data_IF_689587985907
#
_entry.id   IF_689587985907
#
_cell.length_a   1.000
_cell.length_b   1.000
_cell.length_c   1.000
_cell.angle_alpha   90.00
_cell.angle_beta   90.00
_cell.angle_gamma   90.00
#
_symmetry.space_group_name_H-M   'P 1'
#
loop_
_entity.id
_entity.type
_entity.pdbx_description
1 polymer ?
#
# COMPACT_ATOMS: atom_id res chain seq x y z
N UNK A 1 18.19 -6.94 98.00
CA UNK A 1 18.38 -6.42 96.14
C UNK A 1 18.41 -6.91 95.30
N UNK A 2 17.56 -7.47 94.52
CA UNK A 2 17.49 -8.66 93.59
C UNK A 2 17.78 -8.22 92.23
N UNK A 3 18.72 -8.46 91.41
CA UNK A 3 18.94 -7.79 90.19
C UNK A 3 17.95 -8.81 89.04
N UNK A 4 17.40 -8.08 88.28
CA UNK A 4 16.31 -8.79 87.62
C UNK A 4 17.18 -8.37 86.23
N UNK A 5 17.59 -9.66 85.10
CA UNK A 5 18.00 -9.45 83.43
C UNK A 5 16.94 -9.26 82.82
N UNK A 6 16.46 -8.54 82.12
CA UNK A 6 15.98 -8.55 80.88
C UNK A 6 16.33 -8.86 79.68
N UNK A 7 16.26 -10.45 79.05
CA UNK A 7 16.62 -10.79 77.61
C UNK A 7 15.51 -10.37 76.61
N UNK A 8 15.85 -9.11 75.71
CA UNK A 8 14.68 -8.86 74.57
C UNK A 8 15.05 -9.72 73.21
N UNK A 9 14.66 -10.52 73.22
CA UNK A 9 14.04 -11.52 72.33
C UNK A 9 13.56 -10.67 70.97
N UNK A 10 14.43 -10.37 70.02
CA UNK A 10 14.49 -9.62 68.60
C UNK A 10 13.53 -10.56 67.41
N UNK A 11 12.43 -10.75 67.55
CA UNK A 11 11.49 -11.34 66.15
C UNK A 11 12.05 -10.67 65.25
N UNK A 12 12.81 -11.56 64.03
CA UNK A 12 12.65 -10.57 62.49
C UNK A 12 11.52 -11.34 61.79
N UNK A 13 11.16 -10.28 61.17
CA UNK A 13 9.98 -10.57 60.49
C UNK A 13 10.56 -9.99 59.30
N UNK A 14 10.68 -11.45 58.38
CA UNK A 14 10.97 -11.59 57.08
C UNK A 14 9.57 -11.20 56.30
N UNK A 15 9.99 -9.57 55.53
CA UNK A 15 9.07 -9.60 54.69
C UNK A 15 9.78 -10.02 53.32
N UNK A 16 8.31 -10.89 52.83
CA UNK A 16 8.95 -11.23 51.05
C UNK A 16 7.86 -10.73 50.83
N UNK A 17 8.72 -9.51 50.03
CA UNK A 17 8.46 -8.15 49.09
C UNK A 17 7.80 -9.33 47.63
N UNK A 18 6.51 -9.83 47.78
CA UNK A 18 6.06 -10.37 45.74
C UNK A 18 6.15 -9.43 45.43
N UNK A 19 7.44 -9.05 44.23
CA UNK A 19 7.43 -7.92 42.83
C UNK A 19 6.36 -8.74 42.37
N UNK A 20 5.25 -8.58 42.38
CA UNK A 20 4.19 -8.38 41.29
C UNK A 20 4.72 -8.21 40.03
N UNK A 21 4.72 -9.00 39.12
CA UNK A 21 5.27 -8.34 37.78
C UNK A 21 3.98 -7.79 37.23
N UNK A 22 4.42 -6.57 36.87
CA UNK A 22 3.66 -5.77 36.40
C UNK A 22 3.06 -6.32 34.81
N UNK A 23 2.24 -6.46 34.58
CA UNK A 23 1.69 -6.88 32.87
C UNK A 23 2.48 -5.58 32.06
N UNK A 24 3.41 -5.47 31.79
CA UNK A 24 3.39 -4.07 31.33
C UNK A 24 3.11 -3.89 29.31
N UNK A 25 1.73 -3.67 29.48
CA UNK A 25 1.47 -3.69 27.78
C UNK A 25 2.08 -2.75 26.97
N UNK A 26 2.62 -3.17 25.76
CA UNK A 26 2.93 -2.36 24.70
C UNK A 26 1.91 -1.45 23.99
N UNK A 27 2.20 -0.28 23.84
CA UNK A 27 1.38 0.14 22.86
C UNK A 27 2.31 1.15 21.60
N UNK A 28 1.08 1.13 20.39
CA UNK A 28 1.45 2.13 19.46
C UNK A 28 0.49 3.01 18.91
N UNK A 29 0.79 4.16 19.33
CA UNK A 29 0.10 5.60 19.40
C UNK A 29 0.45 6.49 18.20
N UNK A 30 1.59 5.68 17.05
CA UNK A 30 2.16 6.59 15.99
C UNK A 30 1.96 6.15 14.59
N UNK A 31 1.14 4.78 14.75
CA UNK A 31 1.18 4.30 13.57
C UNK A 31 -0.48 4.33 13.37
N UNK A 32 -0.91 5.13 12.08
CA UNK A 32 -2.11 5.30 11.14
C UNK A 32 -2.81 3.99 11.06
N UNK A 33 -4.11 3.35 11.38
CA UNK A 33 -4.40 2.37 10.59
C UNK A 33 -4.86 2.77 9.05
N UNK A 34 -5.07 3.72 8.67
CA UNK A 34 -4.37 3.54 7.06
C UNK A 34 -3.34 4.02 6.74
N UNK A 35 -3.07 3.82 5.50
CA UNK A 35 -2.26 4.50 4.45
C UNK A 35 -2.92 5.45 4.14
N UNK A 36 -1.99 6.87 4.02
CA UNK A 36 -1.81 7.51 3.10
C UNK A 36 -2.47 7.57 1.04
N UNK A 37 -3.77 8.37 0.96
CA UNK A 37 -3.84 8.32 -0.91
C UNK A 37 -2.58 9.49 -0.92
N UNK A 38 -2.12 8.93 -2.24
CA UNK A 38 -1.12 9.71 -2.85
C UNK A 38 -1.18 10.41 -4.05
N UNK A 39 -1.05 11.61 -4.80
CA UNK A 39 -1.95 11.95 -6.13
C UNK A 39 0.01 12.61 -6.91
N UNK A 40 1.04 12.15 -6.37
CA UNK A 40 1.89 12.33 -7.28
C UNK A 40 3.22 11.03 -6.14
N UNK A 41 3.81 10.92 -7.46
CA UNK A 41 5.16 10.21 -7.68
C UNK A 41 6.34 10.49 -7.75
N UNK A 42 7.22 10.49 -6.86
CA UNK A 42 8.75 11.15 -7.36
C UNK A 42 9.27 9.63 -7.76
N UNK A 43 10.34 10.26 -8.14
CA UNK A 43 11.58 8.59 -9.05
C UNK A 43 11.73 7.98 -7.77
N UNK A 44 11.51 8.24 -6.82
CA UNK A 44 11.94 6.72 -5.70
C UNK A 44 10.83 6.06 -5.06
N UNK A 45 9.63 6.66 -5.77
CA UNK A 45 8.48 5.97 -5.43
C UNK A 45 8.09 4.78 -6.77
N UNK A 46 7.66 3.67 -6.28
CA UNK A 46 7.56 2.77 -6.76
C UNK A 46 5.86 1.93 -6.74
N UNK A 47 5.59 1.98 -7.83
CA UNK A 47 4.28 1.23 -7.90
C UNK A 47 4.68 -0.20 -7.49
N UNK A 48 4.24 -1.20 -6.45
CA UNK A 48 3.77 -1.99 -6.53
C UNK A 48 2.38 -2.64 -6.26
N UNK A 49 2.27 -4.04 -6.63
CA UNK A 49 0.94 -4.73 -7.09
C UNK A 49 1.03 -5.75 -5.62
N UNK A 50 0.08 -5.68 -5.25
CA UNK A 50 -0.79 -6.26 -4.18
C UNK A 50 -0.93 -7.54 -4.71
N UNK A 51 -0.35 -8.80 -4.25
CA UNK A 51 -0.18 -10.42 -4.71
C UNK A 51 -0.85 -10.99 -3.51
N UNK A 52 -1.40 -11.10 -2.64
CA UNK A 52 -1.65 -11.47 -1.25
C UNK A 52 -2.81 -10.58 -0.77
N UNK A 53 -3.42 -11.22 0.12
CA UNK A 53 -4.46 -10.70 0.44
C UNK A 53 -4.56 -10.55 2.26
N UNK A 54 -3.14 -10.94 2.92
CA UNK A 54 -3.10 -10.71 4.35
C UNK A 54 -2.77 -9.32 4.88
N UNK A 55 -2.98 -8.46 3.87
CA UNK A 55 -3.06 -6.93 4.34
C UNK A 55 -4.51 -6.47 4.37
N UNK A 56 -5.25 -6.98 4.00
CA UNK A 56 -7.03 -7.05 3.31
C UNK A 56 -7.38 -6.79 4.49
N UNK A 57 -7.07 -6.48 5.95
CA UNK A 57 -8.13 -6.10 7.56
C UNK A 57 -9.04 -5.29 7.00
N UNK A 58 -10.68 -5.13 7.74
CA UNK A 58 -11.62 -4.60 7.54
C UNK A 58 -11.36 -3.63 8.57
N UNK A 59 -10.16 -2.70 9.38
CA UNK A 59 -10.00 -2.17 10.14
C UNK A 59 -9.53 -1.17 9.38
N UNK A 60 -10.43 -0.03 9.76
CA UNK A 60 -10.44 1.95 8.86
C UNK A 60 -10.70 1.76 7.84
N UNK A 61 -10.94 0.74 6.88
CA UNK A 61 -11.42 1.15 5.21
C UNK A 61 -13.49 1.04 5.09
N UNK A 62 -13.08 1.95 4.42
CA UNK A 62 -15.17 1.89 3.99
C UNK A 62 -14.68 1.86 2.80
N UNK A 63 -15.15 1.18 1.98
CA UNK A 63 -15.11 0.55 0.60
C UNK A 63 -14.02 0.05 0.20
N UNK A 64 -13.13 1.62 -1.20
CA UNK A 64 -12.05 1.04 -1.53
C UNK A 64 -11.21 0.83 -0.27
N UNK A 65 -10.54 -0.56 -0.63
CA UNK A 65 -9.42 -1.27 0.10
C UNK A 65 -7.93 -1.47 -0.67
N UNK A 66 -6.70 -0.17 -0.12
CA UNK A 66 -5.58 -0.07 -0.90
C UNK A 66 -4.56 -1.81 -1.17
N UNK A 67 -4.93 -2.72 -0.33
CA UNK A 67 -4.69 -3.72 -0.56
C UNK A 67 -5.85 -5.33 -0.97
N UNK A 68 -6.54 -4.30 -1.73
CA UNK A 68 -6.99 -5.38 -2.11
C UNK A 68 -6.49 -6.18 -3.67
N UNK A 69 -6.56 -7.20 -3.63
CA UNK A 69 -6.00 -8.36 -4.62
C UNK A 69 -6.09 -7.43 -5.79
N UNK A 70 -4.94 -7.38 -7.06
CA UNK A 70 -4.08 -6.57 -7.79
C UNK A 70 -4.02 -4.71 -7.99
N UNK A 71 -4.15 -4.38 -6.54
CA UNK A 71 -4.35 -2.81 -6.36
C UNK A 71 -2.95 -3.07 -6.11
N UNK A 72 -2.49 -1.11 -6.55
CA UNK A 72 -0.99 -0.69 -6.26
C UNK A 72 -1.29 0.21 -5.06
N UNK A 73 0.08 -0.73 -4.27
CA UNK A 73 0.48 0.36 -3.15
C UNK A 73 1.53 1.77 -3.63
N UNK A 74 1.98 2.56 -3.17
CA UNK A 74 3.46 2.90 -3.21
C UNK A 74 4.37 2.68 -1.89
N UNK A 75 5.43 2.70 -2.74
CA UNK A 75 6.58 1.73 -2.20
C UNK A 75 7.89 3.23 -2.33
N UNK A 76 8.60 3.27 -1.20
CA UNK A 76 9.45 3.85 -1.31
C UNK A 76 10.97 3.28 -0.96
N UNK A 77 11.53 2.67 -1.79
CA UNK A 77 12.49 1.69 -1.81
C UNK A 77 13.90 2.49 -1.38
N UNK A 78 13.86 3.46 -1.19
CA UNK A 78 15.11 4.23 -0.18
C UNK A 78 15.26 4.40 0.75
N UNK A 79 13.26 4.63 1.42
CA UNK A 79 12.95 5.13 2.99
C UNK A 79 14.39 4.80 3.50
N UNK A 80 14.52 3.44 3.97
CA UNK A 80 15.50 2.78 4.67
C UNK A 80 16.72 3.06 4.22
N UNK A 81 17.58 3.35 3.45
CA UNK A 81 19.08 3.81 3.25
C UNK A 81 19.70 5.55 4.33
N UNK A 82 18.53 5.82 5.22
CA UNK A 82 18.42 6.73 5.82
C UNK A 82 18.09 6.79 7.19
N UNK A 83 16.65 5.93 7.04
CA UNK A 83 15.94 5.39 8.13
C UNK A 83 15.82 4.07 8.80
N UNK A 84 15.79 4.00 10.00
CA UNK A 84 15.43 2.74 10.69
C UNK A 84 14.24 2.08 10.28
N UNK A 85 14.23 0.76 10.82
CA UNK A 85 12.64 0.13 10.75
C UNK A 85 12.43 0.42 11.75
N UNK A 86 10.70 0.91 12.13
CA UNK A 86 10.20 1.11 13.23
C UNK A 86 8.60 -0.19 12.81
N UNK A 87 8.65 -0.36 14.43
CA UNK A 87 7.86 -1.25 14.61
C UNK A 87 6.41 -0.33 13.97
N UNK A 88 5.37 -1.03 13.47
CA UNK A 88 4.03 -0.45 12.36
C UNK A 88 4.62 -0.01 11.40
N UNK A 89 5.41 -0.30 11.08
CA UNK A 89 5.45 0.23 9.31
C UNK A 89 5.29 -0.93 8.89
N UNK A 90 4.49 -0.78 7.55
CA UNK A 90 4.01 -1.65 6.23
C UNK A 90 5.44 -2.11 5.62
N UNK A 91 5.85 -2.83 5.17
CA UNK A 91 7.20 -2.84 4.32
C UNK A 91 7.15 -3.94 3.32
N UNK A 92 7.85 -3.81 2.43
CA UNK A 92 7.94 -4.73 1.36
C UNK A 92 9.08 -5.47 1.20
N UNK A 93 8.60 -6.58 1.36
CA UNK A 93 10.08 -7.92 1.90
C UNK A 93 10.11 -9.14 0.78
N UNK A 94 11.29 -9.21 0.42
CA UNK A 94 11.79 -10.53 0.28
C UNK A 94 10.99 -11.95 0.58
N UNK A 95 10.10 -12.95 -0.57
CA UNK A 95 9.64 -13.95 0.57
C UNK A 95 10.60 -15.15 0.74
N UNK A 96 10.75 -16.03 1.64
CA UNK A 96 11.87 -17.10 1.87
C UNK A 96 11.22 -18.47 1.05
N UNK A 97 9.65 -18.50 0.63
CA UNK A 97 9.09 -19.75 -0.31
C UNK A 97 9.50 -19.50 -1.64
N UNK A 98 9.49 -21.10 -2.53
CA UNK A 98 9.82 -21.44 -3.64
C UNK A 98 8.47 -21.11 -4.26
N UNK A 99 7.63 -20.18 -4.25
CA UNK A 99 7.00 -19.83 -5.18
C UNK A 99 6.98 -18.63 -6.19
N UNK A 100 6.42 -18.45 -7.03
CA UNK A 100 6.37 -17.72 -8.31
C UNK A 100 6.56 -15.94 -7.75
N UNK A 101 6.29 -15.60 -6.46
CA UNK A 101 5.97 -14.49 -5.74
C UNK A 101 7.22 -14.32 -4.78
N UNK A 102 8.40 -13.48 -5.38
CA UNK A 102 9.57 -12.90 -5.10
C UNK A 102 9.26 -11.83 -3.80
N UNK A 103 8.34 -11.36 -3.94
CA UNK A 103 8.07 -10.10 -2.74
C UNK A 103 6.86 -10.62 -2.62
N UNK A 104 6.74 -9.77 -1.16
CA UNK A 104 5.29 -9.27 -0.23
C UNK A 104 5.36 -8.24 0.44
N UNK A 105 4.14 -7.94 0.89
CA UNK A 105 3.77 -7.04 2.29
C UNK A 105 2.80 -7.06 3.06
N UNK A 106 3.69 -6.46 4.47
CA UNK A 106 3.31 -7.00 5.61
C UNK A 106 4.33 -5.95 7.01
N UNK A 107 3.50 -5.83 7.96
CA UNK A 107 3.86 -5.17 8.99
C UNK A 107 4.87 -5.34 9.67
N UNK A 108 5.76 -4.92 10.15
CA UNK A 108 6.66 -5.18 10.82
C UNK A 108 5.94 -4.76 12.64
N UNK A 109 5.98 -5.87 13.62
CA UNK A 109 5.38 -6.39 14.67
C UNK A 109 6.52 -6.21 15.89
N UNK A 110 7.59 -6.95 15.34
CA UNK A 110 8.88 -7.61 15.84
C UNK A 110 10.18 -6.65 15.36
N UNK A 111 10.94 -5.99 16.92
CA UNK A 111 12.13 -5.46 16.45
C UNK A 111 13.24 -6.11 17.18
N UNK A 112 14.51 -5.48 16.77
CA UNK A 112 16.25 -6.41 16.96
C UNK A 112 16.09 -6.92 18.89
N UNK A 113 16.67 -7.86 19.23
CA UNK A 113 16.14 -7.88 20.20
C UNK A 113 14.95 -8.46 20.79
N UNK A 114 13.79 -8.34 20.69
CA UNK A 114 12.86 -9.10 21.31
C UNK A 114 12.51 -10.56 21.04
N UNK A 115 11.39 -10.73 21.87
CA UNK A 115 10.88 -12.17 21.58
C UNK A 115 9.38 -12.37 21.13
N UNK A 116 8.94 -12.73 20.32
CA UNK A 116 7.69 -12.40 19.28
C UNK A 116 6.83 -13.84 19.64
N UNK A 117 5.64 -13.91 20.62
CA UNK A 117 5.21 -15.29 20.21
C UNK A 117 3.59 -14.70 20.02
N UNK A 118 2.51 -15.60 19.55
CA UNK A 118 1.36 -15.41 19.13
C UNK A 118 0.49 -16.24 20.08
N UNK A 119 -0.40 -16.02 20.61
CA UNK A 119 -1.26 -16.67 21.24
C UNK A 119 -3.16 -16.48 20.75
N UNK A 120 -3.97 -17.24 20.25
CA UNK A 120 -5.13 -17.36 19.80
C UNK A 120 -5.16 -15.93 19.49
N UNK A 121 -4.22 -15.54 18.65
CA UNK A 121 -4.79 -14.26 17.64
C UNK A 121 -3.79 -12.73 18.15
N UNK A 122 -3.60 -12.99 19.41
CA UNK A 122 -3.09 -11.69 20.48
C UNK A 122 -1.18 -12.09 19.80
N UNK A 123 -0.97 -10.91 20.11
CA UNK A 123 0.35 -11.03 19.43
C UNK A 123 1.29 -10.71 20.95
N UNK A 124 2.29 -10.87 21.77
CA UNK A 124 3.33 -10.90 22.64
C UNK A 124 4.29 -10.31 21.92
N UNK A 125 5.13 -9.33 23.16
CA UNK A 125 6.34 -9.24 22.62
C UNK A 125 7.06 -8.82 23.80
N UNK A 126 8.13 -9.90 24.26
CA UNK A 126 8.87 -10.33 25.56
C UNK A 126 7.82 -10.51 26.77
N UNK A 127 7.09 -11.46 26.23
CA UNK A 127 5.67 -11.50 27.21
C UNK A 127 4.40 -11.07 27.10
N UNK A 128 4.80 -9.52 26.78
CA UNK A 128 3.87 -8.47 27.58
C UNK A 128 3.04 -8.41 25.74
N UNK A 129 1.74 -8.29 26.15
CA UNK A 129 0.49 -8.40 25.07
C UNK A 129 0.93 -6.82 24.61
N UNK A 130 1.09 -7.08 22.73
CA UNK A 130 0.88 -5.64 21.83
C UNK A 130 -0.09 -5.47 21.91
N UNK A 131 -1.09 -3.89 22.67
CA UNK A 131 -2.04 -3.31 22.35
C UNK A 131 -2.19 -2.53 21.37
N UNK A 132 -2.42 -2.87 20.34
CA UNK A 132 -2.68 -2.10 18.91
C UNK A 132 -3.70 -2.88 17.43
N UNK A 133 -3.75 -1.95 17.02
CA UNK A 133 -4.72 -2.33 16.06
C UNK A 133 -4.39 -4.06 14.94
N UNK A 134 -3.52 -4.03 14.99
CA UNK A 134 -2.66 -4.82 14.44
C UNK A 134 -1.87 -6.28 15.12
N UNK A 135 -1.99 -6.02 16.80
CA UNK A 135 -1.56 -6.80 17.67
C UNK A 135 -2.34 -8.07 17.96
N UNK A 136 -3.91 -7.44 17.27
CA UNK A 136 -5.01 -8.85 17.77
C UNK A 136 -5.94 -8.87 16.70
N UNK A 137 -5.86 -10.00 15.82
CA UNK A 137 -6.09 -11.02 15.50
C UNK A 137 -7.41 -12.12 15.61
N UNK A 138 -7.67 -12.11 17.09
CA UNK A 138 -8.54 -12.83 17.61
C UNK A 138 -10.09 -13.40 17.31
N UNK A 139 -10.58 -12.38 17.00
CA UNK A 139 -11.86 -11.87 15.75
C UNK A 139 -11.99 -13.11 14.54
N UNK A 140 -10.75 -13.78 14.34
CA UNK A 140 -10.57 -14.49 12.76
C UNK A 140 -11.31 -16.10 13.80
N UNK A 141 -11.82 -16.85 13.12
CA UNK A 141 -12.16 -18.40 13.26
C UNK A 141 -11.31 -19.10 13.47
N UNK A 142 -9.42 -18.46 13.21
CA UNK A 142 -8.57 -19.38 13.12
C UNK A 142 -8.11 -19.43 14.64
N UNK A 143 -8.15 -18.40 15.36
CA UNK A 143 -7.33 -18.25 16.62
C UNK A 143 -5.69 -18.73 16.57
N UNK A 144 -5.10 -18.47 15.44
CA UNK A 144 -3.91 -19.01 15.46
C UNK A 144 -2.85 -18.57 16.22
N UNK A 145 -1.82 -19.54 16.30
CA UNK A 145 -0.60 -19.68 17.46
C UNK A 145 0.41 -19.93 17.25
N UNK A 146 1.72 -19.85 18.15
CA UNK A 146 2.54 -20.33 17.41
C UNK A 146 3.04 -20.96 18.77
N UNK A 147 3.99 -22.16 18.48
CA UNK A 147 3.94 -23.35 19.16
C UNK A 147 4.72 -22.67 20.00
N UNK A 148 6.23 -22.02 19.37
CA UNK A 148 7.39 -21.49 20.88
C UNK A 148 7.23 -20.12 20.57
N UNK A 149 7.91 -19.58 21.19
CA UNK A 149 8.14 -17.34 20.62
C UNK A 149 9.43 -17.58 19.78
N UNK A 150 9.33 -16.43 18.95
CA UNK A 150 10.61 -16.42 18.06
C UNK A 150 11.51 -15.18 18.74
N UNK A 151 12.71 -15.51 18.97
CA UNK A 151 13.55 -14.59 19.31
C UNK A 151 14.41 -13.77 18.41
N UNK A 152 14.30 -12.73 18.40
CA UNK A 152 15.15 -11.56 16.92
C UNK A 152 16.49 -11.35 17.40
N UNK A 153 17.45 -12.24 16.77
CA UNK A 153 18.98 -11.31 16.43
C UNK A 153 18.96 -9.97 16.15
N UNK A 154 20.32 -9.13 15.96
CA UNK A 154 20.57 -8.11 15.67
C UNK A 154 19.95 -7.95 13.91
N UNK A 155 19.58 -6.96 13.89
CA UNK A 155 19.11 -6.59 12.70
C UNK A 155 17.52 -7.87 12.16
N UNK A 156 16.94 -8.52 12.62
CA UNK A 156 16.66 -9.07 12.36
C UNK A 156 15.03 -8.88 13.07
N UNK A 157 13.71 -8.95 11.84
CA UNK A 157 12.54 -8.17 12.13
C UNK A 157 11.59 -9.37 12.21
N UNK A 158 10.22 -9.11 13.29
CA UNK A 158 9.24 -10.36 13.06
C UNK A 158 8.19 -9.49 12.23
N UNK A 159 8.22 -9.86 10.87
CA UNK A 159 6.98 -8.80 10.03
C UNK A 159 5.35 -10.04 9.69
N UNK A 160 4.06 -9.56 9.96
CA UNK A 160 3.14 -10.29 9.95
C UNK A 160 2.28 -9.66 9.33
N UNK A 161 1.21 -10.49 8.62
CA UNK A 161 0.19 -9.69 7.80
C UNK A 161 -0.83 -9.45 9.16
N UNK A 162 -1.78 -8.20 8.46
CA UNK A 162 -2.58 -7.47 9.18
C UNK A 162 -3.80 -8.49 9.77
N UNK A 163 -4.42 -9.88 9.04
CA UNK A 163 -4.49 -10.86 8.75
C UNK A 163 -4.11 -12.11 9.12
N UNK A 164 -3.90 -12.37 10.41
CA UNK A 164 -2.69 -13.16 10.81
C UNK A 164 -3.05 -14.71 9.54
N UNK A 165 -4.16 -15.37 9.93
CA UNK A 165 -4.22 -16.29 9.23
C UNK A 165 -4.52 -16.56 7.74
N UNK A 166 -4.35 -15.26 6.84
CA UNK A 166 -3.94 -14.79 5.30
C UNK A 166 -2.42 -14.83 5.04
N UNK A 167 -1.76 -14.77 6.39
CA UNK A 167 -0.54 -14.72 5.85
C UNK A 167 -0.12 -15.54 5.07
N UNK A 168 1.21 -15.71 4.29
CA UNK A 168 1.22 -16.65 3.60
C UNK A 168 2.98 -16.71 3.25
N UNK A 169 3.89 -15.83 3.10
CA UNK A 169 5.51 -15.64 3.32
C UNK A 169 5.96 -14.64 4.75
N UNK A 170 4.87 -14.29 5.67
CA UNK A 170 5.51 -13.49 6.57
C UNK A 170 5.97 -14.29 8.27
N UNK A 171 6.61 -13.82 9.02
CA UNK A 171 7.30 -14.84 10.81
C UNK A 171 6.60 -16.05 10.52
N UNK A 172 5.27 -15.50 10.37
CA UNK A 172 4.70 -16.80 10.92
C UNK A 172 4.63 -17.77 10.45
N UNK A 173 4.27 -17.67 9.37
CA UNK A 173 3.97 -18.72 8.10
C UNK A 173 5.08 -19.45 8.23
N UNK A 174 6.26 -18.84 7.34
CA UNK A 174 7.80 -19.29 7.51
C UNK A 174 8.06 -19.87 8.56
N UNK A 175 8.15 -19.67 10.07
CA UNK A 175 8.89 -19.71 11.26
C UNK A 175 10.38 -19.05 11.26
N UNK A 176 10.56 -17.93 10.95
CA UNK A 176 11.49 -17.12 10.59
C UNK A 176 11.69 -15.81 10.58
N UNK A 177 12.64 -14.97 11.40
CA UNK A 177 12.64 -13.89 10.98
C UNK A 177 13.27 -13.15 9.75
N UNK A 178 12.81 -12.15 9.67
CA UNK A 178 13.41 -11.26 8.07
C UNK A 178 14.61 -10.52 8.46
N UNK A 179 15.94 -10.55 7.83
CA UNK A 179 17.13 -9.51 7.99
C UNK A 179 16.50 -8.05 7.49
N UNK A 180 17.11 -7.07 8.13
CA UNK A 180 17.33 -5.63 6.97
C UNK A 180 17.53 -5.75 5.84
N UNK A 181 17.95 -6.33 5.35
CA UNK A 181 18.85 -6.71 3.70
C UNK A 181 17.21 -7.29 3.23
N UNK A 182 16.26 -8.02 3.18
CA UNK A 182 15.28 -8.64 3.23
C UNK A 182 14.06 -7.49 3.03
N UNK A 183 14.09 -6.52 3.60
CA UNK A 183 13.76 -5.39 3.52
C UNK A 183 13.67 -4.59 2.23
N UNK A 184 12.83 -4.14 1.44
CA UNK A 184 13.05 -3.90 0.38
C UNK A 184 13.01 -2.24 -0.17
N UNK A 185 11.85 -1.98 1.07
CA UNK A 185 11.02 -0.64 1.30
C UNK A 185 9.97 -0.78 2.00
N UNK A 186 9.76 0.76 2.59
CA UNK A 186 8.70 1.14 2.97
C UNK A 186 7.16 1.98 1.95
N UNK A 187 5.65 1.12 2.54
CA UNK A 187 4.81 1.53 1.76
C UNK A 187 4.66 2.52 2.56
N UNK A 188 4.27 3.57 1.94
CA UNK A 188 4.02 5.15 2.01
C UNK A 188 2.92 5.71 2.07
N UNK A 189 2.22 4.73 0.85
CA UNK A 189 0.67 5.51 0.47
C UNK A 189 0.22 4.30 -0.70
N UNK A 190 -0.89 4.66 -0.81
CA UNK A 190 -1.50 3.95 -2.26
C UNK A 190 -1.88 5.51 -3.06
N UNK A 191 -1.81 4.53 -4.58
CA UNK A 191 -2.32 5.67 -5.45
C UNK A 191 -4.15 4.51 -5.64
N UNK A 192 -5.19 5.67 -5.42
CA UNK A 192 -6.11 5.01 -5.50
C UNK A 192 -6.12 4.56 -7.05
N UNK A 193 -6.12 3.54 -7.24
CA UNK A 193 -6.53 3.00 -8.89
C UNK A 193 -6.67 3.98 -9.93
N UNK A 194 -5.42 5.00 -10.67
CA UNK A 194 -5.15 5.93 -11.24
C UNK A 194 -6.57 6.44 -11.37
N UNK A 195 -7.44 7.02 -10.84
CA UNK A 195 -8.82 7.80 -11.82
C UNK A 195 -7.49 8.97 -12.82
N UNK A 196 -7.36 8.76 -13.23
CA UNK A 196 -7.34 9.88 -14.48
C UNK A 196 -8.61 9.91 -14.75
N UNK A 197 -9.71 10.63 -14.21
CA UNK A 197 -11.09 10.89 -14.15
C UNK A 197 -10.40 12.47 -14.46
N UNK A 198 -11.64 13.20 -14.95
CA UNK A 198 -11.26 14.71 -15.78
C UNK A 198 -10.66 15.80 -15.18
N UNK A 199 -11.16 15.71 -13.73
CA UNK A 199 -10.08 16.36 -12.77
C UNK A 199 -8.57 16.02 -12.72
N UNK A 200 -8.03 15.03 -12.70
CA UNK A 200 -6.97 14.19 -12.37
C UNK A 200 -5.84 15.23 -14.01
N UNK A 201 -6.81 14.79 -14.81
CA UNK A 201 -6.24 15.67 -16.16
C UNK A 201 -6.42 16.82 -16.49
N UNK A 202 -7.56 17.62 -15.85
CA UNK A 202 -7.63 18.73 -15.74
C UNK A 202 -5.95 19.77 -15.00
N UNK A 203 -6.26 19.06 -13.71
CA UNK A 203 -4.52 19.67 -12.67
C UNK A 203 -3.25 19.52 -13.50
N UNK A 204 -3.00 18.19 -14.12
CA UNK A 204 -1.54 17.63 -14.48
C UNK A 204 -1.32 17.87 -15.88
N UNK A 205 -2.36 17.56 -16.88
CA UNK A 205 -1.80 17.31 -17.67
C UNK A 205 -1.80 19.23 -18.45
N UNK A 206 -0.33 19.19 -19.48
CA UNK A 206 0.29 20.62 -19.88
C UNK A 206 0.26 20.33 -21.52
N UNK A 207 0.74 21.57 -22.08
CA UNK A 207 1.18 21.40 -23.80
C UNK A 207 2.34 21.46 -23.18
N UNK A 208 3.45 20.59 -23.85
CA UNK A 208 4.82 20.74 -24.01
C UNK A 208 5.69 19.73 -23.03
N UNK A 209 4.61 18.81 -22.57
CA UNK A 209 5.35 17.96 -21.85
C UNK A 209 6.24 16.61 -22.45
N UNK A 210 7.64 15.96 -21.75
CA UNK A 210 7.97 15.05 -22.10
C UNK A 210 7.68 13.64 -22.34
N UNK A 211 7.84 12.91 -22.61
CA UNK A 211 7.56 10.78 -22.85
C UNK A 211 7.73 11.05 -21.16
N UNK A 212 9.14 11.18 -20.47
CA UNK A 212 8.96 10.81 -19.13
C UNK A 212 8.11 11.43 -17.96
N UNK A 213 7.98 12.44 -18.53
CA UNK A 213 6.30 13.24 -17.43
C UNK A 213 5.37 12.67 -17.87
N UNK A 214 4.77 12.58 -19.02
CA UNK A 214 3.53 11.57 -19.49
C UNK A 214 3.57 10.15 -18.87
N UNK A 215 4.70 9.38 -18.80
CA UNK A 215 4.93 7.89 -17.86
C UNK A 215 4.58 8.18 -16.83
N UNK A 216 5.14 9.06 -16.21
CA UNK A 216 5.41 9.31 -14.97
C UNK A 216 3.92 10.04 -14.28
N UNK A 217 2.92 10.29 -14.94
CA UNK A 217 1.56 11.15 -14.87
C UNK A 217 0.75 9.77 -15.45
N UNK A 218 0.93 9.05 -16.26
CA UNK A 218 -0.55 8.26 -16.23
C UNK A 218 0.41 6.62 -16.72
N UNK A 219 1.73 6.52 -16.71
CA UNK A 219 2.01 5.04 -16.37
C UNK A 219 2.69 4.76 -18.13
N UNK A 220 2.86 3.52 -18.20
CA UNK A 220 3.36 2.92 -19.76
C UNK A 220 2.27 2.41 -20.27
N UNK A 221 1.27 2.27 -19.97
CA UNK A 221 -0.06 1.42 -20.39
C UNK A 221 -0.74 1.88 -21.53
N UNK A 222 -0.33 2.57 -22.21
CA UNK A 222 -0.93 2.92 -23.69
C UNK A 222 -0.66 2.33 -24.74
N UNK A 223 -1.40 2.68 -25.98
CA UNK A 223 -1.44 2.36 -27.21
C UNK A 223 -0.76 3.35 -27.75
N UNK A 224 0.15 3.14 -28.76
CA UNK A 224 0.97 4.24 -29.44
C UNK A 224 0.74 4.39 -30.98
N UNK A 225 0.60 5.10 -31.90
CA UNK A 225 1.02 5.93 -33.43
C UNK A 225 1.65 6.08 -34.22
N UNK A 226 2.27 6.55 -34.62
CA UNK A 226 2.98 6.90 -35.79
C UNK A 226 1.86 7.72 -36.61
N UNK A 227 1.49 8.80 -36.89
CA UNK A 227 0.03 9.55 -37.91
C UNK A 227 0.63 10.93 -38.52
N UNK A 228 0.74 10.88 -40.01
CA UNK A 228 1.33 12.37 -40.71
C UNK A 228 2.15 13.44 -39.93
N UNK A 229 3.16 12.97 -39.53
CA UNK A 229 4.70 13.89 -38.56
C UNK A 229 4.10 13.86 -37.37
N UNK A 230 3.09 13.45 -36.62
CA UNK A 230 2.44 13.27 -35.09
C UNK A 230 2.52 11.89 -34.52
N UNK A 231 2.70 12.35 -33.47
CA UNK A 231 2.64 10.47 -32.73
C UNK A 231 1.37 10.78 -31.73
N UNK A 232 0.60 9.87 -31.76
CA UNK A 232 -0.52 9.68 -31.06
C UNK A 232 -0.34 8.32 -29.53
N UNK A 233 -0.82 8.58 -28.54
CA UNK A 233 -0.86 7.77 -27.52
C UNK A 233 -2.57 7.90 -27.00
N UNK A 234 -2.49 6.68 -26.85
CA UNK A 234 -4.23 6.79 -26.45
C UNK A 234 -4.23 5.88 -24.69
N UNK A 235 -4.69 6.77 -23.80
CA UNK A 235 -4.95 5.87 -22.51
C UNK A 235 -6.37 5.63 -22.31
N UNK A 236 -6.64 4.22 -21.89
CA UNK A 236 -8.07 4.22 -21.39
C UNK A 236 -8.34 3.41 -20.30
N UNK A 237 -9.15 3.57 -19.55
CA UNK A 237 -9.65 2.81 -17.99
C UNK A 237 -9.19 1.85 -18.00
N UNK A 238 -9.50 0.68 -18.70
CA UNK A 238 -8.99 -0.66 -18.95
C UNK A 238 -8.97 -1.06 -20.77
N UNK A 239 -7.65 -1.68 -20.70
CA UNK A 239 -6.98 -1.89 -21.89
C UNK A 239 -8.40 -2.93 -22.42
N UNK A 240 -8.29 -2.82 -23.95
CA UNK A 240 -9.81 -3.73 -24.30
C UNK A 240 -8.79 -5.11 -24.21
N UNK A 241 -9.49 -6.28 -24.02
CA UNK A 241 -8.88 -7.69 -23.97
C UNK A 241 -8.76 -8.01 -25.53
N UNK A 242 -7.23 -8.03 -25.95
CA UNK A 242 -6.89 -8.57 -27.74
C UNK A 242 -7.50 -8.58 -28.65
N UNK A 243 -7.94 -7.08 -28.58
CA UNK A 243 -8.84 -6.33 -29.90
C UNK A 243 -7.55 -5.38 -30.28
N UNK A 244 -7.12 -5.11 -31.56
CA UNK A 244 -6.66 -3.87 -31.61
C UNK A 244 -7.26 -2.28 -31.62
N UNK A 245 -6.87 -1.59 -31.59
CA UNK A 245 -7.83 -0.48 -30.82
C UNK A 245 -6.96 0.12 -32.13
N UNK A 246 -8.52 1.03 -33.02
CA UNK A 246 -8.16 2.44 -34.02
C UNK A 246 -7.93 3.82 -33.47
N UNK A 247 -6.57 4.30 -33.65
CA UNK A 247 -6.15 5.73 -32.33
C UNK A 247 -6.70 6.54 -32.96
N UNK A 248 -7.35 6.48 -34.11
CA UNK A 248 -8.32 7.46 -34.94
C UNK A 248 -9.87 7.46 -34.34
N UNK A 249 -10.40 6.55 -33.51
CA UNK A 249 -11.88 5.94 -32.79
C UNK A 249 -12.19 6.50 -32.13
N UNK A 250 -13.17 6.94 -31.33
CA UNK A 250 -13.42 7.16 -30.03
C UNK A 250 -14.52 5.72 -29.76
N UNK A 251 -14.14 5.28 -28.59
CA UNK A 251 -15.16 4.13 -27.85
C UNK A 251 -16.50 4.19 -27.52
N UNK A 252 -17.28 5.49 -28.19
CA UNK A 252 -18.98 6.13 -28.01
C UNK A 252 -19.78 5.20 -27.12
N UNK A 253 -19.73 3.77 -27.95
CA UNK A 253 -20.85 3.03 -27.16
C UNK A 253 -20.01 2.52 -26.25
N UNK A 254 -19.02 2.08 -25.81
CA UNK A 254 -17.94 1.66 -25.01
C UNK A 254 -18.49 2.56 -23.73
N UNK A 255 -18.16 3.69 -23.95
CA UNK A 255 -18.40 5.13 -23.05
C UNK A 255 -19.79 5.42 -22.68
N UNK A 256 -20.40 5.28 -23.45
CA UNK A 256 -21.92 5.29 -22.93
C UNK A 256 -22.65 4.04 -22.40
N UNK A 257 -21.76 3.03 -22.33
CA UNK A 257 -22.43 1.84 -21.91
C UNK A 257 -21.99 1.88 -20.39
N UNK A 258 -20.87 2.68 -20.20
CA UNK A 258 -19.94 2.67 -19.04
C UNK A 258 -18.88 1.40 -18.77
N UNK A 259 -19.16 0.91 -19.73
CA UNK A 259 -17.86 -0.29 -19.52
C UNK A 259 -16.74 0.43 -20.35
N UNK A 260 -16.39 1.21 -20.82
CA UNK A 260 -14.84 1.86 -20.70
C UNK A 260 -15.35 3.39 -20.25
N UNK A 261 -14.70 3.42 -18.67
CA UNK A 261 -15.02 4.98 -18.07
C UNK A 261 -14.36 6.40 -18.91
N UNK A 262 -13.13 6.16 -19.64
CA UNK A 262 -12.73 7.52 -20.09
C UNK A 262 -11.95 6.74 -21.74
N UNK A 263 -11.25 7.38 -22.35
CA UNK A 263 -10.58 7.71 -23.88
C UNK A 263 -9.94 8.47 -23.52
N UNK A 264 -8.73 8.49 -23.67
CA UNK A 264 -7.44 9.62 -23.51
C UNK A 264 -7.19 9.79 -24.90
N UNK A 265 -6.88 10.85 -25.75
CA UNK A 265 -5.63 10.84 -26.77
C UNK A 265 -4.97 12.06 -26.37
N UNK A 266 -3.35 11.69 -26.47
CA UNK A 266 -2.80 12.62 -26.81
C UNK A 266 -1.53 12.45 -28.15
N UNK A 267 -1.79 14.31 -28.50
CA UNK A 267 -1.20 13.67 -29.85
C UNK A 267 0.35 14.60 -29.77
N UNK A 268 1.26 14.52 -30.04
CA UNK A 268 2.67 14.75 -30.02
C UNK A 268 3.34 15.54 -30.94
N UNK A 269 4.09 16.59 -31.23
CA UNK A 269 4.48 16.74 -32.38
C UNK A 269 5.95 17.27 -31.82
N UNK A 270 7.14 17.25 -32.54
CA UNK A 270 9.06 17.27 -32.08
C UNK A 270 8.83 17.26 -30.46
N UNK A 271 8.68 15.66 -30.44
CA UNK A 271 8.96 15.04 -28.68
C UNK A 271 8.08 15.32 -27.78
N UNK A 272 7.25 16.48 -27.48
CA UNK A 272 6.13 17.07 -26.85
C UNK A 272 5.01 16.85 -27.08
N UNK A 273 4.18 17.24 -26.29
CA UNK A 273 2.67 17.25 -25.85
C UNK A 273 2.24 18.09 -26.96
N UNK A 274 1.39 17.62 -27.54
CA UNK A 274 0.53 19.06 -28.10
C UNK A 274 -1.08 19.31 -28.34
N UNK A 275 -1.35 18.25 -27.62
CA UNK A 275 -2.88 18.37 -27.51
C UNK A 275 -3.25 17.24 -26.69
N UNK A 276 -4.10 17.15 -26.00
CA UNK A 276 -4.97 16.48 -25.54
C UNK A 276 -6.12 16.05 -25.58
N UNK A 277 -7.15 15.35 -25.78
CA UNK A 277 -8.69 15.03 -26.03
C UNK A 277 -8.97 13.53 -24.94
N UNK A 278 -10.10 13.69 -23.97
CA UNK A 278 -10.61 13.27 -23.08
C UNK A 278 -11.88 13.22 -23.09
N UNK A 279 -12.36 11.74 -23.61
CA UNK A 279 -13.57 11.39 -23.77
C UNK A 279 -14.37 10.67 -22.35
N UNK A 280 -15.38 10.90 -21.94
CA UNK A 280 -15.95 10.05 -20.93
C UNK A 280 -17.55 10.13 -21.28
N UNK A 281 -18.10 9.62 -20.37
CA UNK A 281 -19.86 9.70 -20.11
C UNK A 281 -20.14 11.09 -19.41
N UNK A 282 -20.90 12.09 -19.69
CA UNK A 282 -21.64 12.83 -18.91
C UNK A 282 -22.99 12.51 -18.22
N UNK A 283 -23.37 13.55 -17.05
CA UNK A 283 -24.04 13.35 -16.14
C UNK A 283 -25.51 13.17 -17.02
N UNK A 284 -25.68 13.67 -17.98
CA UNK A 284 -26.61 13.50 -19.09
C UNK A 284 -26.58 12.15 -20.01
N UNK A 285 -25.86 11.60 -19.94
CA UNK A 285 -25.57 10.01 -20.16
C UNK A 285 -24.87 10.08 -21.66
N UNK A 286 -24.56 11.35 -22.36
CA UNK A 286 -23.84 11.46 -23.49
C UNK A 286 -22.34 11.39 -23.46
N UNK A 287 -21.91 11.32 -24.56
CA UNK A 287 -20.33 11.10 -24.43
C UNK A 287 -19.70 12.73 -24.54
N UNK A 288 -18.65 13.12 -23.88
CA UNK A 288 -18.25 14.62 -23.39
C UNK A 288 -16.59 14.27 -23.58
N UNK A 289 -16.28 15.42 -24.65
CA UNK A 289 -14.70 15.43 -24.89
C UNK A 289 -14.14 16.45 -24.02
N UNK A 290 -13.66 16.54 -22.96
CA UNK A 290 -12.87 17.83 -22.68
C UNK A 290 -11.61 17.82 -23.46
N UNK A 291 -10.73 18.98 -23.87
CA UNK A 291 -9.76 19.45 -24.42
C UNK A 291 -8.71 20.34 -23.77
N UNK A 292 -7.15 20.46 -24.18
CA UNK A 292 -6.53 21.10 -24.14
C UNK A 292 -5.77 21.32 -25.56
N UNK A 293 -5.95 22.46 -25.79
CA UNK A 293 -5.38 23.11 -27.23
C UNK A 293 -4.02 23.23 -27.32
N UNK A 294 -3.76 22.98 -27.81
CA UNK A 294 -2.07 23.68 -28.29
C UNK A 294 -1.58 24.67 -27.74
N UNK A 295 -2.98 26.00 -27.56
CA UNK A 295 -2.26 27.60 -26.98
C UNK A 295 -2.60 26.96 -25.64
N UNK A 296 -2.40 26.03 -24.72
CA UNK A 296 -3.05 25.45 -23.71
C UNK A 296 -4.31 26.30 -23.18
N UNK A 297 -5.20 26.50 -24.01
CA UNK A 297 -6.26 26.58 -23.85
C UNK A 297 -7.19 25.57 -23.70
N UNK A 298 -8.60 25.60 -23.10
CA UNK A 298 -9.07 23.95 -22.20
C UNK A 298 -10.48 24.33 -22.99
N UNK A 299 -11.01 23.38 -23.35
CA UNK A 299 -12.61 23.59 -23.92
C UNK A 299 -13.28 22.41 -23.37
N UNK A 300 -14.68 21.84 -23.24
CA UNK A 300 -15.18 21.06 -22.86
C UNK A 300 -16.59 21.11 -23.53
N UNK A 301 -16.88 20.14 -25.12
CA UNK A 301 -18.26 20.12 -25.42
C UNK A 301 -19.13 18.77 -25.20
N UNK A 302 -20.32 18.51 -25.60
CA UNK A 302 -20.89 17.05 -26.13
C UNK A 302 -20.08 16.49 -27.34
N UNK A 303 -20.00 15.45 -27.66
CA UNK A 303 -18.81 14.68 -28.53
C UNK A 303 -19.88 13.57 -29.66
N UNK A 304 -20.35 14.27 -30.56
CA UNK A 304 -20.99 13.13 -31.30
C UNK A 304 -20.62 12.35 -32.23
N UNK A 305 -21.08 10.92 -32.42
CA UNK A 305 -20.37 9.81 -33.09
C UNK A 305 -20.10 10.40 -34.57
N UNK A 306 -19.26 10.33 -35.62
CA UNK A 306 -19.54 11.21 -36.68
C UNK A 306 -20.43 9.72 -37.48
N UNK A 307 -20.50 8.70 -37.34
CA UNK A 307 -20.97 7.74 -37.89
C UNK A 307 -22.58 7.60 -37.61
N UNK A 308 -22.95 8.56 -36.23
CA UNK A 308 -24.71 8.36 -36.62
C UNK A 308 -25.40 8.91 -37.53
#
# INVERSE_FOLDING_TARGET
MKRMTIIFSFLIISVMTMNGCADTTITDTVTEKKIKQMNILTPSLSLVKVETDGMLSDVGYAGYHPFGLGSNVVVDMSFYASNEVSRGDIVLFKTKNNNNQNTDMARVVGLPGESVNIEKGQVYIDGNKLDTFYGDDSSSKNNDSMDEPLTLHENEYFILADVHWRGFNDSQTTGTAFSKEEILGKVVGYNKKLNYDLDFIKNNARIGMSDLEVRAMLGNDNYSQHVDNSDVWMYESKKADGKPRNLNEVAFEEIQKGTLRYQLFIIWKKDKTFMYSYFYKGEDGDVWNFSINPDGTTQQNSASNPVS
#
